data_IF_233342977841
#
_entry.id   IF_233342977841
#
_cell.length_a   1.000
_cell.length_b   1.000
_cell.length_c   1.000
_cell.angle_alpha   90.00
_cell.angle_beta   90.00
_cell.angle_gamma   90.00
#
_symmetry.space_group_name_H-M   'P 1'
#
loop_
_entity.id
_entity.type
_entity.pdbx_description
1 polymer ?
#
# COMPACT_ATOMS: atom_id res chain seq x y z
N UNK A 1 -16.57 8.97 -2.13
CA UNK A 1 -16.40 7.15 -2.41
C UNK A 1 -16.34 6.17 -1.33
N UNK A 2 -15.39 5.75 -0.70
CA UNK A 2 -15.89 4.83 0.17
C UNK A 2 -17.47 5.02 1.51
N UNK A 3 -16.82 6.23 2.13
CA UNK A 3 -17.59 6.66 3.09
C UNK A 3 -19.26 6.72 2.43
N UNK A 4 -19.87 7.31 1.18
CA UNK A 4 -20.72 7.22 0.52
C UNK A 4 -21.35 6.23 0.41
N UNK A 5 -20.01 5.38 -0.30
CA UNK A 5 -20.90 3.77 -0.60
C UNK A 5 -21.41 3.32 1.15
N UNK A 6 -20.53 3.31 1.98
CA UNK A 6 -20.80 3.09 3.19
C UNK A 6 -22.19 3.67 3.81
N UNK A 7 -22.24 4.61 4.00
CA UNK A 7 -23.62 5.53 4.46
C UNK A 7 -25.29 4.78 3.93
N UNK A 8 -24.89 4.37 2.54
CA UNK A 8 -25.97 3.93 1.52
C UNK A 8 -26.61 2.91 2.13
N UNK A 9 -28.08 2.93 2.32
CA UNK A 9 -28.54 1.67 2.93
C UNK A 9 -28.23 0.46 1.70
N UNK A 10 -28.48 -0.34 2.73
CA UNK A 10 -27.92 -1.58 2.13
C UNK A 10 -28.83 -2.98 2.56
N UNK A 11 -28.74 -3.83 2.34
CA UNK A 11 -29.10 -5.13 2.66
C UNK A 11 -28.36 -6.06 3.67
N UNK A 12 -28.38 -6.82 4.54
CA UNK A 12 -27.62 -7.46 5.55
C UNK A 12 -26.56 -8.04 4.94
N UNK A 13 -26.72 -8.87 3.68
CA UNK A 13 -25.92 -9.77 2.50
C UNK A 13 -24.86 -8.32 1.84
N UNK A 14 -25.26 -7.46 1.29
CA UNK A 14 -24.55 -6.54 1.00
C UNK A 14 -23.15 -6.08 2.25
N UNK A 15 -23.84 -6.01 2.78
CA UNK A 15 -23.00 -5.32 4.17
C UNK A 15 -22.03 -6.25 4.91
N UNK A 16 -22.59 -7.56 4.69
CA UNK A 16 -21.17 -8.54 5.57
C UNK A 16 -20.25 -8.52 4.14
N UNK A 17 -20.61 -8.68 2.61
CA UNK A 17 -19.92 -8.42 1.85
C UNK A 17 -18.46 -7.48 2.01
N UNK A 18 -18.99 -6.19 2.12
CA UNK A 18 -18.26 -5.26 2.36
C UNK A 18 -17.29 -5.60 3.61
N UNK A 19 -17.99 -5.78 4.55
CA UNK A 19 -17.05 -6.51 5.92
C UNK A 19 -16.09 -7.77 5.71
N UNK A 20 -16.25 -8.72 5.26
CA UNK A 20 -15.64 -9.66 4.43
C UNK A 20 -14.40 -9.60 3.66
N UNK A 21 -14.83 -8.54 2.36
CA UNK A 21 -13.28 -7.65 1.88
C UNK A 21 -12.82 -6.75 2.81
N UNK A 22 -12.86 -6.11 3.91
CA UNK A 22 -12.34 -4.77 4.49
C UNK A 22 -11.55 -6.43 5.56
N UNK A 23 -12.19 -7.15 5.85
CA UNK A 23 -11.14 -7.89 6.87
C UNK A 23 -10.09 -8.75 6.09
N UNK A 24 -10.38 -9.40 5.07
CA UNK A 24 -9.08 -9.57 4.01
C UNK A 24 -8.38 -8.20 3.80
N UNK A 25 -8.45 -6.97 3.53
CA UNK A 25 -7.79 -6.05 3.56
C UNK A 25 -6.95 -5.97 4.62
N UNK A 26 -7.51 -5.79 5.92
CA UNK A 26 -6.69 -5.88 7.00
C UNK A 26 -5.89 -6.62 6.98
N UNK A 27 -6.29 -8.28 7.28
CA UNK A 27 -5.37 -9.19 7.10
C UNK A 27 -4.22 -9.17 6.54
N UNK A 28 -4.10 -8.88 5.12
CA UNK A 28 -3.09 -8.20 4.22
C UNK A 28 -2.18 -7.05 4.76
N UNK A 29 -2.53 -6.29 5.32
CA UNK A 29 -1.93 -4.97 5.72
C UNK A 29 -1.07 -5.30 6.98
N UNK A 30 -2.03 -6.08 7.87
CA UNK A 30 -1.04 -6.32 8.75
C UNK A 30 0.17 -7.56 8.86
N UNK A 31 -0.28 -8.39 8.00
CA UNK A 31 0.70 -9.39 7.24
C UNK A 31 1.96 -8.78 6.80
N UNK A 32 1.74 -7.81 5.70
CA UNK A 32 2.47 -6.37 5.58
C UNK A 32 3.31 -5.89 6.39
N UNK A 33 3.00 -5.22 7.32
CA UNK A 33 3.11 -4.63 8.16
C UNK A 33 4.28 -5.28 9.12
N UNK A 34 4.43 -6.92 9.22
CA UNK A 34 4.73 -7.93 10.03
C UNK A 34 6.00 -8.07 9.34
N UNK A 35 5.97 -8.26 7.94
CA UNK A 35 6.89 -8.49 7.25
C UNK A 35 7.85 -7.24 7.12
N UNK A 36 7.34 -6.20 7.18
CA UNK A 36 8.72 -4.92 6.97
C UNK A 36 9.15 -4.82 8.47
N UNK A 37 8.41 -4.65 9.68
CA UNK A 37 9.13 -4.97 10.61
C UNK A 37 10.50 -5.88 10.56
N UNK A 38 10.48 -7.20 10.64
CA UNK A 38 11.01 -8.15 10.28
C UNK A 38 11.82 -7.73 9.82
N UNK A 39 11.96 -7.18 8.57
CA UNK A 39 12.95 -6.46 7.36
C UNK A 39 13.65 -5.69 8.10
N UNK A 40 13.63 -4.73 8.66
CA UNK A 40 14.29 -3.33 9.05
C UNK A 40 14.58 -3.91 10.28
N UNK A 41 13.99 -4.63 10.97
CA UNK A 41 14.93 -5.58 12.22
C UNK A 41 16.24 -6.24 11.78
N UNK A 42 16.06 -7.18 10.80
CA UNK A 42 17.17 -7.79 9.81
C UNK A 42 18.57 -7.27 8.89
N UNK A 43 17.67 -5.73 8.80
CA UNK A 43 18.85 -5.00 8.44
C UNK A 43 19.58 -4.14 9.37
N UNK A 44 18.70 -3.49 10.31
CA UNK A 44 19.01 -2.40 11.26
C UNK A 44 20.24 -3.13 12.48
N UNK A 45 19.39 -4.45 12.92
CA UNK A 45 20.32 -5.07 14.15
C UNK A 45 21.85 -5.80 13.37
N UNK A 46 21.70 -6.62 12.30
CA UNK A 46 23.63 -6.85 12.54
C UNK A 46 24.68 -5.64 12.29
N UNK A 47 24.29 -4.46 11.56
CA UNK A 47 25.37 -3.86 11.50
C UNK A 47 25.72 -3.08 13.02
N UNK A 48 24.88 -3.24 13.80
CA UNK A 48 25.04 -2.73 15.28
C UNK A 48 26.19 -3.56 15.77
N UNK A 49 26.67 -4.78 15.58
CA UNK A 49 27.23 -6.22 16.20
C UNK A 49 28.18 -6.21 15.61
N UNK A 50 28.50 -5.54 14.21
CA UNK A 50 29.87 -5.37 13.26
C UNK A 50 29.24 -6.66 12.07
N UNK A 51 28.35 -7.14 11.96
CA UNK A 51 28.48 -8.18 11.15
C UNK A 51 27.33 -7.05 9.74
N UNK A 52 28.41 -7.42 8.42
CA UNK A 52 28.01 -6.94 7.48
C UNK A 52 26.97 -7.71 6.93
N UNK A 53 25.81 -6.99 6.65
CA UNK A 53 24.55 -7.75 6.02
C UNK A 53 24.95 -7.51 4.56
N UNK A 54 25.68 -6.41 3.94
CA UNK A 54 25.92 -6.11 2.43
C UNK A 54 26.88 -6.89 2.01
N UNK A 55 27.13 -7.68 0.76
CA UNK A 55 28.45 -8.21 0.03
C UNK A 55 28.49 -6.77 0.12
N UNK A 56 30.10 -7.44 0.27
CA UNK A 56 31.03 -5.89 0.25
C UNK A 56 31.70 -5.90 -1.00
N UNK A 57 31.38 -5.96 -2.57
CA UNK A 57 31.95 -6.12 -3.64
C UNK A 57 32.53 -4.75 -4.05
N UNK A 58 31.66 -3.39 -3.58
CA UNK A 58 31.92 -2.26 -4.42
C UNK A 58 33.33 -1.61 -3.62
N UNK A 59 33.62 -0.93 -4.52
CA UNK A 59 35.02 -0.08 -4.40
C UNK A 59 34.89 1.43 -3.27
N UNK A 60 33.68 1.19 -3.11
CA UNK A 60 33.09 2.54 -2.33
C UNK A 60 33.13 1.93 -0.47
N UNK A 61 33.18 0.27 -0.19
CA UNK A 61 32.96 -0.05 0.85
C UNK A 61 34.19 -0.10 1.94
N UNK A 62 34.51 0.78 2.41
CA UNK A 62 35.71 0.64 3.72
C UNK A 62 35.53 -0.73 4.39
N UNK A 63 36.59 -1.07 4.54
CA UNK A 63 36.08 -2.50 5.76
C UNK A 63 36.08 -1.93 7.04
N UNK A 64 35.33 -2.52 7.79
CA UNK A 64 34.61 -2.62 8.92
C UNK A 64 33.77 -1.67 9.13
N UNK A 65 33.00 -0.45 8.41
CA UNK A 65 32.10 0.27 8.72
C UNK A 65 30.77 0.35 7.45
N UNK A 66 30.24 -0.25 7.45
CA UNK A 66 29.01 -0.19 6.42
C UNK A 66 27.98 0.45 6.83
N UNK A 67 27.70 1.57 6.24
CA UNK A 67 26.23 2.30 6.54
C UNK A 67 25.17 1.15 5.81
N UNK A 68 24.40 1.50 6.71
CA UNK A 68 22.91 1.08 5.79
C UNK A 68 23.03 0.71 4.29
N UNK A 69 22.41 2.19 3.68
CA UNK A 69 22.33 2.01 2.25
C UNK A 69 23.58 2.68 2.01
N UNK A 70 24.09 2.06 0.42
CA UNK A 70 24.92 2.27 -0.37
C UNK A 70 24.81 3.74 -0.96
N UNK A 71 25.65 5.37 -0.83
CA UNK A 71 25.49 6.35 -0.85
C UNK A 71 26.36 7.14 -1.31
N UNK A 72 26.71 7.92 -2.19
CA UNK A 72 28.02 8.98 -2.48
C UNK A 72 27.87 10.05 -1.41
N UNK A 73 28.55 10.58 -0.91
CA UNK A 73 28.81 11.30 0.61
C UNK A 73 30.19 12.62 -0.59
N UNK A 74 29.87 14.08 -0.56
CA UNK A 74 30.69 14.90 -0.63
C UNK A 74 31.60 15.00 0.04
N UNK A 75 31.86 14.23 1.78
CA UNK A 75 33.16 14.19 2.36
C UNK A 75 33.20 12.89 3.20
N UNK A 76 34.52 12.72 3.22
CA UNK A 76 34.43 11.28 3.88
C UNK A 76 33.88 11.17 4.99
N UNK A 77 33.02 9.83 5.22
CA UNK A 77 32.20 9.61 6.22
C UNK A 77 32.89 8.43 6.98
N UNK A 78 33.85 8.19 6.76
CA UNK A 78 34.71 6.74 7.31
C UNK A 78 34.87 7.14 8.75
N UNK A 79 34.92 8.60 9.00
CA UNK A 79 35.95 9.29 9.95
C UNK A 79 35.02 9.22 11.42
N UNK A 80 34.83 9.05 12.67
CA UNK A 80 34.34 9.82 13.64
C UNK A 80 34.01 10.84 13.26
N UNK A 81 32.76 11.81 14.29
CA UNK A 81 31.69 11.27 14.26
C UNK A 81 31.14 11.49 12.79
N UNK A 82 31.53 11.88 11.88
CA UNK A 82 30.58 11.18 10.47
C UNK A 82 30.20 10.29 10.23
N UNK A 83 30.63 9.47 10.50
CA UNK A 83 29.68 8.19 10.42
C UNK A 83 28.39 7.37 10.95
N UNK A 84 28.58 7.81 12.13
CA UNK A 84 27.45 8.07 13.19
C UNK A 84 26.27 8.52 12.97
N UNK A 85 26.74 9.83 12.28
CA UNK A 85 25.35 11.25 12.04
C UNK A 85 24.93 10.16 10.73
N UNK A 86 25.67 10.00 9.99
CA UNK A 86 25.62 9.55 8.76
C UNK A 86 24.43 8.18 8.43
N UNK A 87 25.07 7.29 9.46
CA UNK A 87 24.13 5.75 10.18
C UNK A 87 23.06 6.46 10.23
N UNK A 88 22.77 7.17 11.37
CA UNK A 88 21.58 7.90 12.19
C UNK A 88 20.29 8.48 11.35
N UNK A 89 21.00 9.17 10.47
CA UNK A 89 20.53 9.88 9.48
C UNK A 89 19.80 9.01 8.09
N UNK A 90 20.68 8.01 7.76
CA UNK A 90 19.89 7.06 6.58
C UNK A 90 18.74 5.91 6.96
N UNK A 91 18.78 5.41 9.17
CA UNK A 91 17.89 5.12 9.09
C UNK A 91 16.57 5.89 9.38
N UNK A 92 16.98 6.79 10.25
CA UNK A 92 15.51 7.98 10.04
C UNK A 92 14.82 7.76 8.80
N UNK A 93 16.10 8.18 7.37
CA UNK A 93 15.76 8.12 6.17
C UNK A 93 14.34 6.52 5.80
N UNK A 94 15.34 5.34 6.15
CA UNK A 94 14.54 4.17 6.00
C UNK A 94 13.39 4.23 6.49
N UNK A 95 13.12 4.68 7.74
CA UNK A 95 11.99 4.82 8.65
C UNK A 95 11.02 5.69 8.13
N UNK A 96 11.23 6.74 7.52
CA UNK A 96 10.39 7.69 7.23
C UNK A 96 9.76 7.01 5.44
N UNK A 97 10.62 6.48 4.58
CA UNK A 97 10.60 5.96 3.57
C UNK A 97 9.13 4.54 3.47
N UNK A 98 9.71 3.72 4.56
CA UNK A 98 8.50 2.92 5.07
C UNK A 98 7.00 3.68 5.40
N UNK A 99 7.14 4.30 6.36
CA UNK A 99 6.10 4.35 6.93
C UNK A 99 5.34 5.09 5.53
N UNK A 100 6.24 6.08 4.71
CA UNK A 100 5.53 6.85 3.62
C UNK A 100 4.99 5.68 2.44
N UNK A 101 5.94 4.50 2.21
CA UNK A 101 5.18 3.32 1.73
C UNK A 101 4.14 2.83 2.32
N UNK A 102 4.04 2.13 3.39
CA UNK A 102 3.15 1.56 3.55
C UNK A 102 1.65 2.60 4.18
N UNK A 103 1.52 3.80 3.88
CA UNK A 103 0.39 4.30 3.93
C UNK A 103 0.46 4.63 2.42
N UNK A 104 0.79 4.80 1.93
CA UNK A 104 0.22 4.23 0.11
C UNK A 104 -0.45 3.37 -0.61
N UNK A 105 0.28 1.86 0.10
CA UNK A 105 -0.42 0.73 -0.08
C UNK A 105 -1.12 0.35 0.74
N UNK A 106 -1.51 0.86 1.99
CA UNK A 106 -2.71 1.16 2.60
C UNK A 106 -4.03 1.17 1.92
N UNK A 107 -3.38 2.82 1.66
CA UNK A 107 -4.73 3.75 1.21
C UNK A 107 -5.26 2.97 -0.85
N UNK A 108 -4.44 2.54 -1.39
CA UNK A 108 -4.60 1.33 -2.23
C UNK A 108 -5.55 0.62 -2.13
N UNK A 109 -4.57 -0.53 -1.32
CA UNK A 109 -5.14 -1.98 -1.05
C UNK A 109 -6.71 -1.53 -0.41
N UNK A 110 -6.94 -0.37 0.35
CA UNK A 110 -8.89 -0.08 0.61
C UNK A 110 -9.64 0.25 -0.41
N UNK A 111 -8.71 1.06 -1.48
CA UNK A 111 -9.50 1.15 -2.88
C UNK A 111 -9.97 -0.03 -3.73
N UNK A 112 -9.09 -0.74 -3.35
CA UNK A 112 -9.13 -2.26 -4.30
C UNK A 112 -9.74 -3.20 -4.06
N UNK A 113 -9.70 -2.96 -2.81
CA UNK A 113 -11.02 -4.04 -1.92
C UNK A 113 -12.27 -3.44 -1.76
N UNK A 114 -12.41 -2.55 -1.56
CA UNK A 114 -13.82 -1.70 -1.90
C UNK A 114 -14.53 -1.66 -2.69
N UNK A 115 -13.54 -1.70 -4.51
CA UNK A 115 -13.99 -2.20 -5.35
C UNK A 115 -14.58 -3.51 -5.69
N UNK A 116 -13.09 -4.25 -5.32
CA UNK A 116 -13.90 -5.89 -5.22
C UNK A 116 -15.00 -6.42 -4.79
N UNK A 117 -15.62 -5.33 -3.20
CA UNK A 117 -16.66 -5.31 -2.96
C UNK A 117 -17.87 -4.86 -3.26
N UNK A 118 -17.82 -4.15 -3.91
CA UNK A 118 -18.98 -3.13 -4.51
C UNK A 118 -19.15 -4.12 -6.11
N UNK A 119 -18.06 -4.71 -6.73
CA UNK A 119 -18.31 -5.57 -7.62
C UNK A 119 -19.16 -6.60 -7.39
N UNK A 120 -18.32 -7.55 -6.06
CA UNK A 120 -19.34 -8.72 -5.54
C UNK A 120 -20.66 -8.47 -5.22
N UNK A 121 -21.03 -7.17 -4.68
CA UNK A 121 -22.30 -6.93 -4.64
C UNK A 121 -23.46 -6.56 -5.64
N UNK A 122 -22.70 -6.17 -6.88
CA UNK A 122 -22.87 -5.78 -8.11
C UNK A 122 -23.11 -7.27 -8.64
N UNK A 123 -22.43 -8.18 -8.74
CA UNK A 123 -22.79 -9.56 -8.85
C UNK A 123 -23.95 -10.38 -8.41
N UNK A 124 -24.00 -9.56 -7.55
CA UNK A 124 -25.00 -10.68 -6.51
C UNK A 124 -26.28 -10.53 -6.81
N UNK A 125 -26.37 -8.65 -7.41
CA UNK A 125 -27.68 -8.00 -7.98
C UNK A 125 -28.13 -8.61 -9.11
N UNK A 126 -26.99 -8.49 -10.09
CA UNK A 126 -27.34 -9.34 -10.93
C UNK A 126 -27.70 -10.76 -11.30
N UNK A 127 -27.61 -11.98 -10.59
CA UNK A 127 -27.61 -12.96 -9.84
C UNK A 127 -29.26 -13.37 -9.38
N UNK A 128 -29.09 -11.96 -8.94
CA UNK A 128 -31.11 -11.85 -8.16
C UNK A 128 -31.95 -11.15 -8.69
N UNK A 129 -31.60 -10.92 -10.18
CA UNK A 129 -32.30 -10.03 -11.19
C UNK A 129 -33.84 -10.36 -11.18
N UNK A 130 -34.02 -11.54 -11.39
CA UNK A 130 -35.21 -12.33 -11.51
C UNK A 130 -36.40 -12.08 -10.21
N UNK A 131 -35.61 -11.63 -9.02
CA UNK A 131 -36.87 -11.09 -8.14
C UNK A 131 -37.21 -9.14 -8.47
N UNK A 132 -36.50 -8.59 -9.65
CA UNK A 132 -36.76 -7.49 -9.54
C UNK A 132 -38.41 -7.12 -10.54
N UNK A 133 -39.16 -6.83 -9.93
CA UNK A 133 -40.36 -6.20 -10.88
C UNK A 133 -39.82 -5.63 -12.27
N UNK A 134 -39.32 -5.29 -12.59
CA UNK A 134 -38.78 -4.69 -13.52
C UNK A 134 -36.87 -4.72 -13.98
N UNK A 135 -36.82 -6.40 -14.67
CA UNK A 135 -35.67 -6.38 -15.28
C UNK A 135 -34.79 -5.47 -15.50
N UNK A 136 -35.27 -4.82 -16.53
CA UNK A 136 -34.50 -3.69 -17.22
C UNK A 136 -34.06 -2.68 -16.57
N UNK A 137 -34.49 -2.37 -15.49
CA UNK A 137 -34.55 -0.90 -14.37
C UNK A 137 -33.42 -1.50 -13.49
N UNK A 138 -33.47 -2.84 -13.17
CA UNK A 138 -32.18 -3.27 -12.26
C UNK A 138 -31.35 -3.28 -13.31
N UNK A 139 -30.93 -4.01 -14.30
CA UNK A 139 -30.31 -4.24 -15.34
C UNK A 139 -29.37 -2.67 -15.88
N UNK A 140 -29.85 -1.51 -15.96
CA UNK A 140 -29.23 -0.52 -16.25
C UNK A 140 -28.74 0.49 -15.20
N UNK A 141 -29.30 0.20 -13.53
CA UNK A 141 -28.82 0.42 -12.74
C UNK A 141 -27.41 0.04 -12.36
N UNK A 142 -27.29 -1.39 -12.37
CA UNK A 142 -26.09 -2.20 -12.22
C UNK A 142 -24.87 -1.77 -13.26
N UNK A 143 -25.23 -1.62 -14.47
CA UNK A 143 -24.22 -1.31 -15.84
C UNK A 143 -23.47 0.05 -15.12
N UNK A 144 -24.77 1.68 -14.82
CA UNK A 144 -24.34 2.69 -14.41
C UNK A 144 -23.42 2.57 -13.30
N UNK A 145 -23.53 1.43 -12.35
CA UNK A 145 -22.82 1.54 -11.32
C UNK A 145 -21.32 1.26 -11.65
N UNK A 146 -21.51 0.05 -12.29
CA UNK A 146 -20.24 -0.43 -12.91
C UNK A 146 -19.63 0.81 -13.80
N UNK A 147 -19.65 0.94 -14.61
CA UNK A 147 -19.36 2.46 -15.27
C UNK A 147 -18.53 3.34 -14.34
N UNK A 148 -19.77 3.69 -13.59
CA UNK A 148 -18.92 4.88 -12.54
C UNK A 148 -17.83 4.20 -11.59
N UNK A 149 -17.92 2.91 -11.24
CA UNK A 149 -16.72 2.72 -10.41
C UNK A 149 -15.60 2.30 -11.31
N UNK A 150 -15.58 1.74 -12.81
CA UNK A 150 -14.47 1.97 -13.48
C UNK A 150 -13.88 3.41 -13.67
N UNK A 151 -14.78 4.31 -14.23
CA UNK A 151 -14.47 5.65 -14.20
C UNK A 151 -13.63 6.40 -12.83
N UNK A 152 -14.10 5.74 -11.74
CA UNK A 152 -13.53 6.45 -10.47
C UNK A 152 -12.26 5.74 -10.60
N UNK A 153 -11.99 4.94 -10.62
CA UNK A 153 -10.61 4.28 -10.52
C UNK A 153 -9.45 4.89 -12.19
N UNK A 154 -9.97 5.34 -12.83
CA UNK A 154 -9.35 5.40 -14.02
C UNK A 154 -9.00 7.09 -14.08
N UNK A 155 -9.91 7.80 -13.74
CA UNK A 155 -9.98 8.74 -13.29
C UNK A 155 -9.00 9.67 -12.28
N UNK A 156 -8.93 8.29 -11.52
CA UNK A 156 -7.57 8.94 -10.36
C UNK A 156 -6.20 8.23 -10.95
N UNK A 157 -6.04 7.43 -11.26
CA UNK A 157 -4.68 7.33 -12.05
C UNK A 157 -4.70 7.90 -12.64
N UNK A 158 -5.03 8.57 -13.69
CA UNK A 158 -4.55 9.51 -14.77
C UNK A 158 -4.39 10.97 -13.76
N UNK A 159 -5.30 11.33 -12.58
CA UNK A 159 -5.03 12.29 -12.06
C UNK A 159 -3.83 11.99 -11.45
N UNK A 160 -3.21 10.91 -10.78
CA UNK A 160 -1.87 10.44 -10.50
C UNK A 160 -0.87 10.78 -11.33
N UNK A 161 -0.55 10.30 -12.26
CA UNK A 161 0.09 9.94 -13.48
C UNK A 161 0.37 11.59 -13.90
N UNK A 162 -0.91 12.82 -13.71
CA UNK A 162 -1.03 13.88 -14.49
C UNK A 162 0.23 14.40 -13.58
N UNK A 163 -0.19 14.08 -12.26
CA UNK A 163 0.78 14.83 -10.85
C UNK A 163 2.34 14.14 -10.82
N UNK A 164 2.54 13.41 -11.27
CA UNK A 164 3.70 12.88 -11.95
C UNK A 164 5.01 13.13 -12.30
N UNK A 165 4.47 13.81 -13.38
CA UNK A 165 4.85 14.40 -14.58
C UNK A 165 5.18 15.96 -15.22
N UNK A 166 4.70 16.17 -13.38
CA UNK A 166 5.09 17.94 -13.53
C UNK A 166 5.76 17.80 -12.32
#
# INVERSE_FOLDING_TARGET
MVVADWIKTKTEEERDTMIKQARVAKRIVVFGCIIMVFSIIIIAIPPCFGHSMRYLTNITDVPGKPLLLQTYYFRDVTQSPYFEIAFVAQAAAVIMAAFSYTGIDNFLGLIVFHICAQMEILKMRLLNLDEYKNFNFGLSINVQNHMRLIRLQILRSLILNCHRLR
#
